data_IF_739472653368
#
_entry.id   IF_739472653368
#
_cell.length_a   1.000
_cell.length_b   1.000
_cell.length_c   1.000
_cell.angle_alpha   90.00
_cell.angle_beta   90.00
_cell.angle_gamma   90.00
#
_symmetry.space_group_name_H-M   'P 1'
#
loop_
_entity.id
_entity.type
_entity.pdbx_description
1 polymer ?
#
# COMPACT_ATOMS: atom_id res chain seq x y z
N UNK A 1 14.56 7.03 13.90
CA UNK A 1 15.12 6.73 14.83
C UNK A 1 16.45 5.85 14.79
N UNK A 2 17.76 5.57 14.68
CA UNK A 2 18.63 4.94 14.40
C UNK A 2 19.01 4.37 16.14
N UNK A 3 19.41 3.23 16.20
CA UNK A 3 19.93 2.60 17.64
C UNK A 3 21.10 3.34 17.65
N UNK A 4 21.65 3.46 18.54
CA UNK A 4 22.87 3.99 19.49
C UNK A 4 24.23 3.57 19.09
N UNK A 5 24.14 2.08 18.90
CA UNK A 5 25.07 0.73 17.95
C UNK A 5 24.84 -0.17 16.92
N UNK A 6 25.64 -0.41 16.22
CA UNK A 6 25.32 -1.22 14.90
C UNK A 6 26.26 -2.70 15.38
N UNK A 7 26.76 -2.79 16.23
CA UNK A 7 27.11 -4.09 16.19
C UNK A 7 25.97 -5.78 16.45
N UNK A 8 25.96 -6.75 15.92
CA UNK A 8 24.97 -7.78 15.36
C UNK A 8 24.40 -8.09 17.01
N UNK A 9 25.44 -8.15 17.76
CA UNK A 9 25.29 -8.37 18.96
C UNK A 9 24.40 -7.38 19.87
N UNK A 10 24.63 -5.99 19.83
CA UNK A 10 23.59 -5.17 20.61
C UNK A 10 22.36 -5.50 20.22
N UNK A 11 22.20 -5.20 18.83
CA UNK A 11 20.71 -5.20 17.95
C UNK A 11 20.49 -6.52 18.22
N UNK A 12 21.08 -7.85 18.03
CA UNK A 12 20.19 -9.15 18.55
C UNK A 12 19.35 -9.15 20.09
N UNK A 13 20.48 -8.33 20.92
CA UNK A 13 20.39 -7.92 22.51
C UNK A 13 19.04 -6.98 22.22
N UNK A 14 18.87 -5.86 21.96
CA UNK A 14 17.77 -5.15 21.53
C UNK A 14 16.63 -5.91 21.43
N UNK A 15 16.80 -6.66 20.42
CA UNK A 15 15.07 -7.54 20.25
C UNK A 15 14.93 -8.72 21.21
N UNK A 16 16.07 -8.76 21.56
CA UNK A 16 15.27 -10.01 22.75
C UNK A 16 15.27 -9.06 24.21
N UNK A 17 15.74 -8.19 24.55
CA UNK A 17 15.15 -7.00 25.50
C UNK A 17 13.84 -6.57 25.65
N UNK A 18 13.23 -6.08 24.29
CA UNK A 18 11.74 -5.93 24.16
C UNK A 18 11.06 -7.16 24.67
N UNK A 19 11.33 -8.17 23.77
CA UNK A 19 10.47 -9.49 24.04
C UNK A 19 10.79 -10.24 25.60
N UNK A 20 11.47 -10.04 26.35
CA UNK A 20 11.67 -10.20 27.91
C UNK A 20 10.40 -9.27 28.52
N UNK A 21 10.58 -8.14 28.05
CA UNK A 21 9.83 -7.03 28.79
C UNK A 21 8.47 -7.37 28.65
N UNK A 22 7.86 -7.71 27.31
CA UNK A 22 6.52 -8.00 27.04
C UNK A 22 6.04 -9.11 28.13
N UNK A 23 6.97 -10.37 28.01
CA UNK A 23 7.04 -11.66 28.96
C UNK A 23 6.76 -11.45 30.08
N UNK A 24 7.45 -10.42 30.55
CA UNK A 24 7.43 -10.20 32.22
C UNK A 24 5.92 -9.94 32.58
N UNK A 25 5.41 -9.32 31.58
CA UNK A 25 3.87 -9.00 31.60
C UNK A 25 3.19 -10.18 31.24
N UNK A 26 3.07 -10.38 30.13
CA UNK A 26 2.12 -11.52 29.44
C UNK A 26 2.99 -13.01 29.03
N UNK A 27 3.45 -13.88 29.19
CA UNK A 27 4.22 -15.11 29.08
C UNK A 27 4.04 -15.72 27.77
N UNK A 28 2.91 -15.37 26.95
CA UNK A 28 2.09 -15.58 25.77
C UNK A 28 2.25 -14.76 24.88
N UNK A 29 2.97 -13.10 24.96
CA UNK A 29 3.24 -12.16 24.32
C UNK A 29 4.15 -12.57 22.53
N UNK A 30 2.75 -11.95 22.02
CA UNK A 30 3.87 -12.18 20.78
C UNK A 30 3.95 -10.28 20.02
N UNK A 31 4.92 -10.08 19.50
CA UNK A 31 5.57 -8.81 19.23
C UNK A 31 4.93 -8.35 17.66
N UNK A 32 3.99 -7.56 17.77
CA UNK A 32 3.82 -6.91 16.22
C UNK A 32 4.93 -6.08 15.94
N UNK A 33 5.52 -6.25 15.13
CA UNK A 33 6.74 -5.26 14.43
C UNK A 33 6.03 -4.42 13.03
N UNK A 34 6.22 -3.41 12.85
CA UNK A 34 6.48 -2.56 11.79
C UNK A 34 7.58 -2.54 11.16
N UNK A 35 7.43 -3.25 9.87
CA UNK A 35 9.06 -3.30 9.40
C UNK A 35 9.12 -2.15 8.21
N UNK A 36 8.76 -1.24 8.77
CA UNK A 36 9.72 0.30 7.69
C UNK A 36 10.98 0.47 8.23
N UNK A 37 10.89 0.25 9.17
CA UNK A 37 12.86 0.69 9.51
C UNK A 37 13.97 -0.14 8.16
N UNK A 38 13.34 -1.35 8.08
CA UNK A 38 14.01 -2.23 6.86
C UNK A 38 13.64 -1.73 5.47
N UNK A 39 12.97 -1.12 5.55
CA UNK A 39 12.69 -0.06 4.01
C UNK A 39 13.36 1.32 3.89
N UNK A 40 13.14 2.08 5.19
CA UNK A 40 13.77 3.54 5.37
C UNK A 40 14.92 3.40 5.69
N UNK A 41 15.64 3.45 6.52
CA UNK A 41 17.29 3.27 6.59
C UNK A 41 18.30 1.93 6.49
N UNK A 42 18.04 2.04 5.20
CA UNK A 42 18.53 0.67 4.42
C UNK A 42 20.36 0.92 4.77
N UNK A 43 20.73 2.04 5.64
CA UNK A 43 22.78 1.83 5.39
C UNK A 43 22.11 1.37 6.69
N UNK A 44 21.86 2.05 7.84
CA UNK A 44 21.87 1.03 8.70
C UNK A 44 20.96 -0.17 8.61
N UNK A 45 19.81 -0.57 8.53
CA UNK A 45 19.41 -1.59 8.51
C UNK A 45 19.87 -2.44 7.67
N UNK A 46 21.14 -2.99 6.96
CA UNK A 46 21.76 -4.37 6.39
C UNK A 46 21.36 -5.74 6.65
N UNK A 47 21.22 -6.61 5.71
CA UNK A 47 20.43 -7.49 6.09
C UNK A 47 21.16 -8.48 7.06
N UNK A 48 22.51 -8.05 7.29
CA UNK A 48 23.16 -9.01 8.44
C UNK A 48 22.35 -8.02 10.03
N UNK A 49 22.07 -7.32 10.21
CA UNK A 49 21.54 -6.59 11.18
C UNK A 49 20.16 -6.69 11.44
N UNK A 50 19.54 -6.89 10.25
CA UNK A 50 18.08 -7.22 9.71
C UNK A 50 17.95 -8.39 10.75
N UNK A 51 18.76 -9.46 10.03
CA UNK A 51 18.81 -11.01 10.57
C UNK A 51 19.30 -10.95 11.70
N UNK A 52 20.09 -10.49 12.42
CA UNK A 52 20.47 -10.34 13.86
C UNK A 52 19.21 -9.90 14.89
N UNK A 53 18.81 -8.99 14.38
CA UNK A 53 17.17 -8.47 15.03
C UNK A 53 15.77 -9.72 14.67
N UNK A 54 15.91 -10.31 13.69
CA UNK A 54 14.69 -10.90 13.77
C UNK A 54 14.92 -12.04 14.41
N UNK A 55 15.86 -12.80 13.92
CA UNK A 55 16.48 -14.01 14.47
C UNK A 55 16.82 -14.57 15.92
N UNK A 56 17.32 -13.19 16.44
CA UNK A 56 17.26 -13.03 18.01
C UNK A 56 15.84 -13.60 18.48
N UNK A 57 14.76 -14.08 18.31
CA UNK A 57 13.84 -14.40 19.19
C UNK A 57 13.18 -15.76 18.11
N UNK A 58 12.94 -17.06 18.87
CA UNK A 58 11.97 -17.71 18.00
C UNK A 58 11.11 -17.55 17.06
N UNK A 59 11.01 -18.41 16.14
CA UNK A 59 9.80 -18.26 15.11
C UNK A 59 8.59 -18.20 15.86
N UNK A 60 7.70 -17.09 15.38
CA UNK A 60 6.26 -16.98 16.12
C UNK A 60 6.18 -16.16 16.97
N UNK A 61 7.35 -15.66 17.75
CA UNK A 61 7.26 -14.90 18.71
C UNK A 61 7.07 -13.38 18.17
N UNK A 62 7.87 -13.40 17.22
CA UNK A 62 7.14 -11.87 16.74
C UNK A 62 6.48 -11.89 15.16
N UNK A 63 5.35 -10.85 14.88
CA UNK A 63 4.74 -10.92 13.71
C UNK A 63 5.55 -9.86 12.98
N UNK A 64 5.92 -9.36 11.44
CA UNK A 64 6.58 -8.42 10.65
C UNK A 64 5.19 -7.98 10.19
N UNK A 65 5.06 -6.16 10.20
CA UNK A 65 4.19 -5.46 9.38
C UNK A 65 5.27 -5.70 8.00
N UNK A 66 4.75 -5.94 6.84
CA UNK A 66 5.75 -5.02 5.82
C UNK A 66 5.05 -3.94 5.14
N UNK A 67 5.37 -3.01 6.06
CA UNK A 67 4.11 -1.58 5.84
C UNK A 67 3.61 -0.88 4.54
N UNK A 68 4.49 -1.30 3.71
CA UNK A 68 4.24 -0.74 2.70
C UNK A 68 4.12 -1.73 1.31
N UNK A 69 4.05 -3.02 1.22
CA UNK A 69 4.31 -3.92 0.41
C UNK A 69 4.12 -4.00 -0.70
N UNK A 70 2.44 -2.92 -1.22
CA UNK A 70 2.41 -2.70 -2.40
C UNK A 70 3.07 -1.93 -3.27
N UNK A 71 4.17 -0.92 -2.45
CA UNK A 71 4.86 0.14 -3.27
C UNK A 71 6.22 -0.19 -3.07
N UNK A 72 6.86 -1.47 -2.05
CA UNK A 72 8.05 -0.94 -1.56
C UNK A 72 8.36 -2.32 -0.62
N UNK A 73 8.13 -3.68 -1.00
CA UNK A 73 7.88 -4.91 -0.70
C UNK A 73 9.37 -5.00 -0.09
N UNK A 74 9.79 -5.52 1.27
CA UNK A 74 10.70 -5.96 1.88
C UNK A 74 10.95 -7.18 2.05
N UNK A 75 9.68 -8.18 2.24
CA UNK A 75 10.20 -9.63 2.65
C UNK A 75 10.65 -10.36 1.35
N UNK A 76 11.36 -9.31 0.23
CA UNK A 76 11.77 -10.58 -0.85
C UNK A 76 13.59 -10.46 -0.32
N UNK A 77 13.63 -9.29 0.08
CA UNK A 77 15.10 -9.03 0.19
C UNK A 77 15.59 -9.68 1.91
N UNK A 78 14.62 -9.78 2.62
CA UNK A 78 15.16 -10.54 4.07
C UNK A 78 14.82 -11.91 4.10
N UNK A 79 14.49 -12.78 2.71
CA UNK A 79 13.93 -13.90 2.38
C UNK A 79 13.15 -14.63 3.29
N UNK A 80 11.72 -13.60 2.85
CA UNK A 80 10.73 -13.69 4.01
C UNK A 80 10.62 -13.95 5.49
N UNK A 81 11.44 -12.62 5.80
CA UNK A 81 11.99 -12.26 7.04
C UNK A 81 12.77 -13.30 8.21
N UNK A 82 13.63 -14.13 7.46
CA UNK A 82 14.12 -15.04 7.13
C UNK A 82 13.50 -16.31 8.20
N UNK A 83 11.92 -16.14 7.82
CA UNK A 83 11.07 -17.31 8.43
C UNK A 83 10.07 -16.82 9.67
N UNK A 84 10.30 -15.53 10.00
CA UNK A 84 9.15 -14.88 10.71
C UNK A 84 7.93 -14.73 9.81
N UNK A 85 6.84 -14.67 10.67
CA UNK A 85 5.58 -14.81 10.29
C UNK A 85 5.35 -13.09 9.58
N UNK A 86 4.73 -12.88 8.55
CA UNK A 86 4.77 -11.41 8.29
C UNK A 86 3.41 -11.02 7.53
N UNK A 87 2.53 -10.02 7.47
CA UNK A 87 1.51 -9.73 6.90
C UNK A 87 1.92 -8.72 5.94
N UNK A 88 1.50 -8.85 4.30
CA UNK A 88 1.63 -7.85 3.63
C UNK A 88 0.68 -6.28 3.65
N UNK A 89 0.98 -5.63 4.11
CA UNK A 89 0.22 -4.78 4.61
C UNK A 89 0.41 -3.34 2.84
N UNK A 90 -0.82 -2.73 2.63
CA UNK A 90 -0.49 -1.96 1.64
C UNK A 90 -0.83 -0.50 2.83
N UNK A 91 -0.14 0.39 2.25
CA UNK A 91 0.11 1.73 2.98
C UNK A 91 -0.82 2.82 2.37
N UNK A 92 -0.65 2.84 1.12
CA UNK A 92 -1.17 3.43 -0.15
C UNK A 92 -1.39 5.11 0.42
N UNK A 93 -1.95 5.74 1.52
CA UNK A 93 -1.85 7.53 2.00
C UNK A 93 -0.66 7.43 3.20
N UNK A 94 -0.35 8.94 2.66
CA UNK A 94 1.08 9.09 3.46
C UNK A 94 0.74 10.70 4.10
N UNK A 95 0.18 11.17 5.24
CA UNK A 95 0.18 12.21 5.88
C UNK A 95 -1.30 12.79 5.41
N UNK A 96 -2.40 11.72 5.29
CA UNK A 96 -3.66 12.19 4.73
C UNK A 96 -4.00 13.37 3.68
N UNK A 97 -2.79 13.45 2.87
CA UNK A 97 -2.77 13.74 1.43
C UNK A 97 -3.95 12.86 0.69
N UNK A 98 -5.03 14.46 -0.04
CA UNK A 98 -5.75 14.34 -0.86
C UNK A 98 -5.03 13.96 -2.34
N UNK A 99 -5.47 13.59 -3.25
CA UNK A 99 -5.17 13.36 -5.11
C UNK A 99 -5.36 11.54 -5.20
N UNK A 100 -5.81 11.58 -6.29
CA UNK A 100 -6.24 9.89 -7.01
C UNK A 100 -4.33 9.21 -7.33
N UNK A 101 -4.73 8.16 -6.54
CA UNK A 101 -3.16 7.63 -6.30
C UNK A 101 -3.64 6.00 -5.85
N UNK A 102 -2.64 4.80 -6.30
CA UNK A 102 -2.96 3.89 -6.23
C UNK A 102 -2.16 3.07 -6.79
N UNK A 103 -1.25 1.50 -6.00
CA UNK A 103 -0.86 0.26 -6.98
C UNK A 103 -1.97 -0.55 -6.92
N UNK A 104 -2.80 -0.74 -8.25
CA UNK A 104 -3.97 -1.24 -8.08
C UNK A 104 -3.16 -2.44 -8.69
N UNK A 105 -2.11 -2.70 -9.82
CA UNK A 105 -1.49 -3.77 -10.39
C UNK A 105 -0.60 -4.40 -9.63
N UNK A 106 -0.13 -3.77 -8.44
CA UNK A 106 0.96 -4.08 -7.67
C UNK A 106 -0.24 -4.98 -6.54
N UNK A 107 -0.98 -4.21 -6.03
CA UNK A 107 -1.77 -5.41 -5.34
C UNK A 107 -2.17 -6.60 -5.50
N UNK A 108 -3.00 -6.45 -6.55
CA UNK A 108 -3.81 -7.42 -7.27
C UNK A 108 -2.62 -8.91 -7.87
N UNK A 109 -1.70 -8.74 -7.72
CA UNK A 109 -0.25 -9.40 -8.34
C UNK A 109 0.58 -9.88 -6.59
N UNK A 110 1.07 -8.75 -6.13
CA UNK A 110 1.93 -8.64 -4.90
C UNK A 110 1.34 -9.80 -3.49
N UNK A 111 0.15 -9.67 -3.33
CA UNK A 111 -0.54 -10.67 -2.80
C UNK A 111 -0.15 -11.83 -3.11
N UNK A 112 -0.24 -12.21 -3.78
CA UNK A 112 -0.28 -13.86 -3.92
C UNK A 112 1.19 -14.15 -4.68
N UNK A 113 2.05 -13.18 -5.10
CA UNK A 113 3.67 -13.82 -5.03
C UNK A 113 3.90 -13.47 -3.97
N UNK A 114 3.47 -12.66 -2.66
CA UNK A 114 4.35 -12.71 -1.38
C UNK A 114 3.73 -14.26 -0.75
N UNK A 115 2.24 -14.55 -0.78
CA UNK A 115 2.00 -15.88 -0.64
C UNK A 115 2.54 -17.04 -1.26
N UNK A 116 3.14 -17.26 -2.76
CA UNK A 116 3.52 -18.26 -3.24
C UNK A 116 5.24 -18.16 -2.72
N UNK A 117 5.51 -17.16 -2.13
CA UNK A 117 7.22 -17.36 -1.87
C UNK A 117 7.48 -18.54 -1.20
N UNK A 118 8.45 -18.85 -1.54
CA UNK A 118 9.84 -19.79 -0.97
C UNK A 118 9.93 -19.90 0.60
N UNK A 119 9.75 -18.68 1.16
CA UNK A 119 9.44 -18.97 3.06
C UNK A 119 8.27 -19.34 3.31
N UNK A 120 7.02 -19.49 2.39
CA UNK A 120 5.75 -19.36 3.60
C UNK A 120 5.03 -18.60 4.59
N UNK A 121 6.04 -17.41 4.99
CA UNK A 121 5.96 -16.92 5.94
C UNK A 121 4.80 -16.09 6.13
N UNK A 122 4.02 -15.62 5.23
CA UNK A 122 2.88 -15.04 5.38
C UNK A 122 1.70 -14.88 5.46
N UNK A 123 1.65 -14.96 6.48
CA UNK A 123 0.32 -15.16 7.03
C UNK A 123 -1.13 -14.24 7.20
N UNK A 124 -0.98 -13.12 5.99
CA UNK A 124 -2.17 -12.54 6.19
C UNK A 124 -1.97 -11.03 5.06
N UNK A 125 -2.87 -10.56 5.56
CA UNK A 125 -2.74 -9.23 4.55
C UNK A 125 -3.50 -8.18 5.07
N UNK A 126 -2.82 -6.64 4.95
CA UNK A 126 -3.77 -5.75 6.12
C UNK A 126 -3.41 -4.90 5.66
N UNK A 127 -3.97 -3.65 6.04
CA UNK A 127 -3.98 -2.03 5.71
C UNK A 127 -3.26 -0.85 7.00
N UNK A 128 -2.49 -0.23 6.04
CA UNK A 128 -1.44 0.14 7.22
C UNK A 128 -1.75 1.45 7.00
N UNK A 129 -2.74 2.44 6.31
CA UNK A 129 -2.69 3.85 5.68
C UNK A 129 -2.19 4.65 7.17
N UNK A 130 -1.92 5.99 6.26
CA UNK A 130 -1.76 7.01 7.92
C UNK A 130 -3.01 8.07 7.83
N UNK A 131 -3.77 7.62 6.67
CA UNK A 131 -5.60 7.97 6.92
C UNK A 131 -6.43 7.38 6.09
N UNK A 132 -7.15 7.63 6.18
CA UNK A 132 -8.69 7.09 5.63
C UNK A 132 -9.70 7.85 5.05
N UNK A 133 -10.18 7.57 4.05
CA UNK A 133 -11.26 8.31 3.17
C UNK A 133 -11.09 8.73 1.94
N UNK A 134 -10.18 8.81 1.12
CA UNK A 134 -9.75 8.94 -0.27
C UNK A 134 -10.04 7.42 -0.88
N UNK A 135 -9.20 7.44 -2.04
CA UNK A 135 -9.24 6.27 -2.60
C UNK A 135 -9.97 4.91 -2.56
N UNK A 136 -11.09 4.71 -2.68
CA UNK A 136 -12.06 3.91 -2.00
C UNK A 136 -11.78 2.65 -2.99
N UNK A 137 -11.66 2.57 -4.14
CA UNK A 137 -11.24 1.42 -5.49
C UNK A 137 -9.54 0.83 -4.53
N UNK A 138 -8.77 1.42 -3.89
CA UNK A 138 -7.51 1.00 -3.89
C UNK A 138 -7.82 0.00 -2.23
N UNK A 139 -8.52 0.47 -1.40
CA UNK A 139 -8.77 -0.07 -0.26
C UNK A 139 -9.87 -1.61 -0.45
N UNK A 140 -10.85 -1.18 -1.59
CA UNK A 140 -11.60 -2.60 -1.97
C UNK A 140 -11.34 -3.72 -2.46
N UNK A 141 -10.35 -3.14 -3.39
CA UNK A 141 -9.11 -4.28 -4.42
C UNK A 141 -8.52 -4.64 -2.78
N UNK A 142 -7.48 -4.30 -1.94
CA UNK A 142 -7.34 -4.96 -1.16
C UNK A 142 -7.81 -5.97 -0.14
N UNK A 143 -8.95 -5.35 0.28
CA UNK A 143 -9.48 -6.40 1.57
C UNK A 143 -10.23 -7.65 0.61
N UNK A 144 -10.30 -7.61 -0.99
CA UNK A 144 -11.12 -9.00 -1.92
C UNK A 144 -9.82 -9.21 -1.83
N UNK A 145 -8.68 -9.08 -2.37
CA UNK A 145 -7.54 -9.80 -2.29
C UNK A 145 -7.00 -10.85 -1.14
N UNK A 146 -7.46 -10.31 -0.32
CA UNK A 146 -7.51 -11.40 1.26
C UNK A 146 -8.20 -12.44 1.24
N UNK A 147 -9.13 -12.73 0.67
CA UNK A 147 -10.06 -13.43 -0.05
C UNK A 147 -10.27 -14.58 -1.36
N UNK A 148 -9.56 -13.90 -2.17
CA UNK A 148 -9.33 -14.16 -3.62
C UNK A 148 -7.91 -15.70 -3.38
N UNK A 149 -8.31 -16.81 -3.64
CA UNK A 149 -6.54 -17.44 -4.40
C UNK A 149 -5.84 -17.24 -5.66
N UNK A 150 -6.33 -16.41 -6.31
CA UNK A 150 -5.61 -16.00 -7.59
C UNK A 150 -6.16 -14.35 -7.92
N UNK A 151 -5.12 -13.61 -8.76
CA UNK A 151 -5.25 -12.55 -9.45
C UNK A 151 -6.71 -12.50 -10.04
N UNK A 152 -7.25 -10.96 -9.57
CA UNK A 152 -8.67 -10.91 -10.75
C UNK A 152 -7.96 -10.39 -12.39
N UNK A 153 -9.04 -10.76 -13.19
CA UNK A 153 -8.88 -9.88 -14.44
C UNK A 153 -9.58 -8.09 -14.09
N UNK A 154 -8.35 -7.78 -14.05
CA UNK A 154 -8.40 -5.85 -13.39
C UNK A 154 -9.62 -5.53 -14.13
N UNK A 155 -9.91 -5.07 -15.37
CA UNK A 155 -10.97 -4.66 -15.85
C UNK A 155 -12.67 -5.27 -15.65
N UNK A 156 -12.34 -6.62 -15.48
CA UNK A 156 -13.76 -7.00 -15.19
C UNK A 156 -13.96 -6.67 -14.25
N UNK A 157 -13.07 -6.73 -13.00
CA UNK A 157 -13.14 -6.50 -11.93
C UNK A 157 -13.33 -5.40 -11.58
N UNK A 158 -12.72 -4.07 -12.19
CA UNK A 158 -13.50 -2.27 -12.14
C UNK A 158 -15.06 -2.50 -12.77
N UNK A 159 -15.38 -3.01 -13.87
CA UNK A 159 -16.55 -3.31 -14.69
C UNK A 159 -17.58 -3.37 -13.55
N UNK A 160 -17.17 -4.43 -12.63
CA UNK A 160 -17.84 -4.86 -11.59
C UNK A 160 -17.86 -3.94 -10.23
N UNK A 161 -17.16 -3.41 -10.08
CA UNK A 161 -17.09 -2.35 -8.79
C UNK A 161 -17.91 -1.20 -9.14
N UNK A 162 -18.01 -0.88 -10.42
CA UNK A 162 -18.54 0.55 -10.82
C UNK A 162 -20.06 0.18 -11.21
N UNK A 163 -20.78 -0.77 -11.27
CA UNK A 163 -21.83 -0.99 -11.22
C UNK A 163 -22.57 -1.35 -9.66
N UNK A 164 -21.33 -1.60 -9.05
CA UNK A 164 -22.11 -2.02 -7.36
C UNK A 164 -21.62 -0.91 -6.65
N UNK A 165 -20.90 0.34 -7.26
CA UNK A 165 -20.69 1.43 -6.63
C UNK A 165 -21.79 2.28 -7.51
N UNK A 166 -22.53 2.32 -8.34
CA UNK A 166 -23.38 3.32 -9.14
C UNK A 166 -24.82 2.72 -9.36
N UNK A 167 -24.53 1.55 -9.06
CA UNK A 167 -26.50 0.89 -9.28
C UNK A 167 -26.87 0.51 -10.55
N UNK A 168 -25.63 0.90 -11.64
CA UNK A 168 -26.29 0.72 -12.99
C UNK A 168 -24.93 0.60 -13.86
N UNK A 169 -25.19 -0.39 -15.21
CA UNK A 169 -23.82 -0.24 -16.11
C UNK A 169 -24.01 0.73 -17.41
N UNK A 170 -23.02 1.51 -17.36
CA UNK A 170 -22.61 2.65 -17.86
C UNK A 170 -21.17 2.63 -18.59
N UNK A 171 -21.12 2.44 -20.18
CA UNK A 171 -19.69 2.30 -20.96
C UNK A 171 -18.72 3.38 -20.69
N UNK A 172 -19.45 4.64 -20.72
CA UNK A 172 -18.76 5.65 -20.06
C UNK A 172 -18.00 6.02 -18.95
N UNK A 173 -18.74 5.43 -18.02
CA UNK A 173 -18.65 5.55 -16.32
C UNK A 173 -17.10 3.91 -16.56
N UNK A 174 -17.18 2.78 -16.69
CA UNK A 174 -16.64 2.06 -16.80
C UNK A 174 -15.34 2.50 -17.81
N UNK A 175 -15.32 3.40 -18.92
CA UNK A 175 -13.58 3.39 -19.43
C UNK A 175 -13.59 5.20 -18.71
N UNK A 176 -13.93 5.59 -18.38
CA UNK A 176 -13.63 6.42 -17.21
C UNK A 176 -12.52 5.93 -15.80
N UNK A 177 -13.37 4.95 -15.81
CA UNK A 177 -12.10 3.95 -14.13
C UNK A 177 -11.35 3.12 -15.04
N UNK A 178 -11.71 2.96 -15.97
CA UNK A 178 -10.42 1.93 -16.70
C UNK A 178 -9.40 2.99 -16.85
N UNK A 179 -9.41 3.92 -17.64
CA UNK A 179 -8.54 5.13 -17.89
C UNK A 179 -7.64 5.45 -16.38
N UNK A 180 -8.72 5.83 -15.26
CA UNK A 180 -8.12 5.62 -13.59
C UNK A 180 -7.19 5.19 -13.31
N UNK A 181 -6.90 3.48 -13.69
CA UNK A 181 -6.47 2.33 -13.48
C UNK A 181 -4.98 2.28 -14.49
N UNK A 182 -5.18 3.04 -15.67
CA UNK A 182 -3.96 2.98 -16.46
C UNK A 182 -3.29 3.91 -16.33
N UNK A 183 -3.78 5.31 -15.35
CA UNK A 183 -2.65 6.66 -14.88
C UNK A 183 -2.62 6.50 -13.36
N UNK A 184 -3.47 7.10 -12.72
CA UNK A 184 -3.29 7.60 -10.98
C UNK A 184 -3.32 6.18 -10.13
N UNK A 185 -4.30 5.37 -10.87
CA UNK A 185 -4.20 4.11 -9.95
C UNK A 185 -3.05 2.64 -10.72
N UNK A 186 -2.75 3.21 -11.44
CA UNK A 186 -1.46 2.47 -11.75
C UNK A 186 -0.36 2.77 -11.75
N UNK A 187 0.00 4.00 -11.30
CA UNK A 187 1.01 5.03 -11.06
C UNK A 187 2.02 4.04 -10.10
N UNK A 188 3.75 4.26 -10.46
CA UNK A 188 4.35 3.91 -9.62
C UNK A 188 4.73 4.54 -8.25
N UNK A 189 4.80 5.99 -8.23
CA UNK A 189 4.42 6.17 -7.41
C UNK A 189 3.70 8.21 -7.11
N UNK A 190 2.73 8.56 -5.67
CA UNK A 190 2.36 9.26 -5.78
C UNK A 190 2.56 10.67 -6.93
N UNK A 191 1.73 11.68 -7.31
CA UNK A 191 2.13 12.87 -7.83
C UNK A 191 2.24 13.89 -6.79
N UNK A 192 3.07 15.25 -6.95
CA UNK A 192 3.41 15.77 -6.16
C UNK A 192 2.52 17.10 -6.76
N UNK A 193 1.29 17.62 -6.24
CA UNK A 193 0.50 18.68 -6.65
C UNK A 193 1.09 19.66 -6.22
N UNK A 194 1.19 21.14 -7.22
CA UNK A 194 1.54 21.87 -6.94
C UNK A 194 0.91 23.00 -5.98
N UNK A 195 -0.89 22.98 -5.93
CA UNK A 195 -1.74 23.39 -5.14
C UNK A 195 -1.20 23.61 -3.44
N UNK A 196 -0.56 22.80 -3.39
CA UNK A 196 -0.31 22.41 -2.06
C UNK A 196 1.18 22.21 -1.37
N UNK A 197 1.85 23.13 -2.24
CA UNK A 197 3.47 23.16 -2.39
C UNK A 197 3.44 24.73 -1.69
N UNK A 198 5.12 25.09 -1.21
CA UNK A 198 5.06 25.94 -0.73
C UNK A 198 6.06 26.85 -1.82
N UNK A 199 5.16 28.08 -2.16
CA UNK A 199 5.66 28.63 -3.46
C UNK A 199 7.40 28.99 -3.33
N UNK A 200 7.49 28.86 -4.77
CA UNK A 200 9.18 28.39 -5.20
C UNK A 200 9.33 29.33 -6.63
N UNK A 201 10.40 29.52 -6.53
CA UNK A 201 10.54 30.06 -8.27
C UNK A 201 11.00 28.55 -9.17
N UNK A 202 10.86 27.36 -8.93
CA UNK A 202 11.50 26.31 -9.55
C UNK A 202 10.93 25.23 -8.85
N UNK A 203 9.67 25.19 -9.53
CA UNK A 203 8.19 24.31 -8.40
C UNK A 203 8.41 23.20 -9.64
N UNK A 204 8.77 23.00 -10.74
CA UNK A 204 8.86 21.73 -11.89
C UNK A 204 9.76 20.50 -11.30
N UNK A 205 10.73 21.02 -10.38
CA UNK A 205 11.07 20.07 -9.33
C UNK A 205 10.45 19.71 -7.89
N UNK A 206 9.41 20.55 -7.55
CA UNK A 206 8.93 20.14 -6.19
C UNK A 206 7.71 19.33 -6.44
N UNK A 207 6.97 19.89 -7.98
CA UNK A 207 5.52 19.13 -7.95
C UNK A 207 5.82 18.88 -9.39
N UNK A 208 5.06 17.42 -9.77
CA UNK A 208 4.80 17.05 -11.00
C UNK A 208 3.88 15.69 -11.32
N UNK A 209 3.50 15.44 -12.08
CA UNK A 209 2.34 14.52 -12.31
C UNK A 209 3.53 12.89 -13.07
N UNK A 210 2.74 12.08 -12.87
CA UNK A 210 3.46 10.87 -12.81
C UNK A 210 2.66 9.65 -13.97
N UNK A 211 1.71 10.52 -14.83
CA UNK A 211 0.78 10.16 -15.69
C UNK A 211 0.35 11.14 -16.95
N UNK A 212 -0.02 10.74 -17.93
CA UNK A 212 -0.11 11.79 -18.72
C UNK A 212 -1.70 12.23 -18.68
N UNK A 213 -1.44 14.04 -18.63
CA UNK A 213 -2.27 14.87 -18.51
C UNK A 213 -4.15 14.53 -19.27
N UNK A 214 -3.34 14.36 -20.51
CA UNK A 214 -4.59 14.26 -21.49
C UNK A 214 -5.26 12.93 -20.97
N UNK A 215 -5.23 11.93 -20.71
CA UNK A 215 -5.60 10.76 -20.11
C UNK A 215 -6.63 10.96 -19.31
N UNK A 216 -6.11 11.79 -18.01
CA UNK A 216 -6.77 12.72 -16.95
C UNK A 216 -8.29 13.22 -17.87
N UNK A 217 -7.88 14.66 -18.44
CA UNK A 217 -8.90 14.77 -19.52
C UNK A 217 -10.24 14.61 -20.24
N UNK A 218 -9.75 13.05 -20.77
CA UNK A 218 -10.39 12.31 -21.28
C UNK A 218 -10.89 10.93 -20.18
N UNK A 219 -10.88 10.69 -19.17
CA UNK A 219 -11.11 10.35 -18.17
C UNK A 219 -12.78 11.62 -17.78
N UNK A 220 -12.19 13.16 -17.50
CA UNK A 220 -13.23 13.77 -16.86
C UNK A 220 -14.38 14.04 -18.22
N UNK A 221 -13.31 13.90 -19.18
CA UNK A 221 -15.06 13.85 -20.35
C UNK A 221 -15.75 12.37 -20.31
N UNK A 222 -15.43 11.65 -20.21
CA UNK A 222 -15.82 10.34 -19.95
C UNK A 222 -17.29 10.48 -19.07
N UNK A 223 -16.65 11.05 -17.71
CA UNK A 223 -17.55 11.03 -16.38
C UNK A 223 -18.60 12.14 -16.63
N UNK A 224 -18.19 13.04 -17.47
CA UNK A 224 -19.18 14.26 -18.26
C UNK A 224 -20.04 13.55 -18.90
N UNK A 225 -20.22 13.09 -20.01
CA UNK A 225 -20.62 12.33 -21.18
C UNK A 225 -22.01 11.22 -19.62
N UNK A 226 -21.60 10.77 -19.06
CA UNK A 226 -22.12 9.70 -18.04
C UNK A 226 -23.37 11.10 -17.04
N UNK A 227 -23.15 12.29 -17.17
CA UNK A 227 -23.70 13.26 -16.45
C UNK A 227 -25.13 13.33 -16.75
N UNK A 228 -25.61 13.00 -17.66
CA UNK A 228 -26.93 13.64 -18.52
C UNK A 228 -28.32 12.79 -17.36
N UNK A 229 -28.08 11.91 -16.69
CA UNK A 229 -29.05 11.31 -16.12
C UNK A 229 -28.49 10.54 -14.50
N UNK A 230 -27.75 10.98 -13.81
CA UNK A 230 -27.66 10.82 -13.16
C UNK A 230 -27.80 11.09 -11.25
N UNK A 231 -28.45 11.23 -10.42
CA UNK A 231 -28.57 11.81 -8.79
C UNK A 231 -27.87 11.07 -8.48
N UNK A 232 -27.01 10.56 -8.16
CA UNK A 232 -26.69 9.33 -7.32
C UNK A 232 -25.84 9.90 -6.24
N UNK A 233 -25.51 9.87 -4.75
CA UNK A 233 -24.53 10.07 -4.39
C UNK A 233 -23.04 10.32 -4.07
N UNK A 234 -23.30 8.31 -4.55
CA UNK A 234 -22.05 7.56 -4.84
C UNK A 234 -21.37 8.48 -5.98
N UNK A 235 -21.68 9.31 -6.85
CA UNK A 235 -21.74 9.88 -8.20
C UNK A 235 -20.94 11.06 -8.00
N UNK A 236 -21.73 12.07 -6.97
CA UNK A 236 -21.25 13.35 -6.92
C UNK A 236 -19.65 13.22 -5.83
N UNK A 237 -19.70 12.32 -5.39
CA UNK A 237 -18.46 12.10 -4.67
C UNK A 237 -17.65 11.68 -5.34
N UNK A 238 -17.87 10.89 -6.49
CA UNK A 238 -16.79 10.75 -7.44
C UNK A 238 -16.26 11.99 -8.04
N UNK A 239 -17.24 13.05 -8.92
CA UNK A 239 -17.07 13.96 -9.40
C UNK A 239 -16.14 15.53 -8.61
N UNK A 240 -16.58 15.14 -7.36
CA UNK A 240 -15.69 16.44 -6.57
C UNK A 240 -14.69 15.98 -6.29
N UNK A 241 -14.11 15.20 -6.39
CA UNK A 241 -12.54 14.65 -6.17
C UNK A 241 -11.74 14.37 -7.49
N UNK A 242 -12.35 14.72 -8.65
CA UNK A 242 -11.86 14.67 -10.05
C UNK A 242 -11.52 16.17 -10.49
N UNK A 243 -12.02 16.88 -9.93
CA UNK A 243 -12.66 18.56 -9.94
C UNK A 243 -11.64 18.95 -8.88
#
# INVERSE_FOLDING_TARGET
>A
MVPSQSSVDYIANVSKGIMSSLRSIDPKAIWVLQGWMFSYNTTFWTTQRAKAFLTALPKGDMIVLDLAAEEKPVYPKLNSYFGQPFIFCMLNNYGGRMGLYGHVRNINQGVFIARDNSGHAMIGTGLSMEATGTNYIVYELMNEMHYKKHPVVLYDWIGNYTLRRYGFSNRDIQMAWSSLVDTAYGSISPSKEFLIARPAWNMSSLAFLRYNRSSLVQCVNYIERALVNISYIGYQSTLLRLE
#
